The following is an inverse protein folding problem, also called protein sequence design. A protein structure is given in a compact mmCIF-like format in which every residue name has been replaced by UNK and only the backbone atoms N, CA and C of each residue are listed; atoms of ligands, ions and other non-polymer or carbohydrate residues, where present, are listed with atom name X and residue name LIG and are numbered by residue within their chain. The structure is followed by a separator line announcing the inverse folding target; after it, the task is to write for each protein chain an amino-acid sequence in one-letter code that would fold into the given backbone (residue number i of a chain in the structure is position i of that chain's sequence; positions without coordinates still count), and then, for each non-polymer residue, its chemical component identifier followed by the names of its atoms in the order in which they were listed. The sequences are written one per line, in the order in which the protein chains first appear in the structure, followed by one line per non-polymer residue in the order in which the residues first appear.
data_IF_232151696444
#
_entry.id   IF_232151696444
#
_cell.length_a   1.000
_cell.length_b   1.000
_cell.length_c   1.000
_cell.angle_alpha   90.00
_cell.angle_beta   90.00
_cell.angle_gamma   90.00
#
_symmetry.space_group_name_H-M   'P 1'
#
loop_
_entity.id
_entity.type
_entity.pdbx_description
1 polymer ?
#
# COMPACT_ATOMS: atom_id res chain seq x y z
N UNK A 1 -0.33 7.30 -9.65
CA UNK A 1 0.72 7.34 -10.82
C UNK A 1 -0.17 8.07 -11.06
N UNK A 2 0.95 9.08 -11.65
CA UNK A 2 0.12 10.54 -12.41
C UNK A 2 0.03 9.62 -13.76
N UNK A 3 -0.84 9.92 -14.49
CA UNK A 3 -1.13 9.02 -15.93
C UNK A 3 -2.17 7.91 -15.61
N UNK A 4 -2.56 7.65 -14.64
CA UNK A 4 -3.58 6.47 -14.58
C UNK A 4 -4.36 6.38 -15.84
N UNK A 5 -4.90 7.43 -15.75
CA UNK A 5 -5.70 7.24 -17.37
C UNK A 5 -5.48 7.31 -18.42
N UNK A 6 -4.39 7.33 -18.46
CA UNK A 6 -3.88 6.98 -19.97
C UNK A 6 -3.18 5.85 -20.53
N UNK A 7 -3.72 4.43 -19.38
CA UNK A 7 -3.24 3.12 -19.55
C UNK A 7 -4.43 1.94 -20.37
N UNK A 8 -3.65 1.60 -21.30
CA UNK A 8 -4.35 1.15 -22.23
C UNK A 8 -5.96 -0.25 -21.65
N UNK A 9 -4.83 -0.48 -20.65
CA UNK A 9 -5.86 -1.33 -19.92
C UNK A 9 -6.96 -0.84 -18.68
N UNK A 10 -7.32 0.17 -18.66
CA UNK A 10 -8.08 1.13 -17.96
C UNK A 10 -9.53 0.55 -17.75
N UNK A 11 -9.94 -0.35 -16.91
CA UNK A 11 -11.52 -0.23 -17.42
C UNK A 11 -12.56 1.37 -17.41
N UNK A 12 -13.21 0.96 -18.42
CA UNK A 12 -13.83 2.55 -18.88
C UNK A 12 -15.00 2.35 -17.80
N UNK A 13 -14.96 4.03 -17.74
CA UNK A 13 -16.28 4.38 -16.40
C UNK A 13 -17.29 4.25 -16.89
N UNK A 14 -17.86 3.32 -15.77
CA UNK A 14 -19.62 2.82 -16.58
C UNK A 14 -20.63 4.22 -15.51
N UNK A 15 -21.46 4.12 -15.86
CA UNK A 15 -22.47 4.53 -14.53
C UNK A 15 -22.25 4.12 -13.25
N UNK A 16 -22.44 3.15 -12.80
CA UNK A 16 -21.88 1.99 -12.13
C UNK A 16 -20.77 2.31 -11.47
N UNK A 17 -20.03 2.60 -11.97
CA UNK A 17 -18.38 2.55 -11.44
C UNK A 17 -17.76 3.48 -11.67
N UNK A 18 -17.90 5.18 -11.06
CA UNK A 18 -16.97 5.84 -11.39
C UNK A 18 -15.42 5.92 -10.55
N UNK A 19 -14.44 5.55 -11.44
CA UNK A 19 -13.05 5.71 -10.83
C UNK A 19 -12.42 6.86 -10.47
N UNK A 20 -12.05 7.12 -9.22
CA UNK A 20 -11.34 7.86 -8.97
C UNK A 20 -10.32 8.14 -7.87
N UNK A 21 -8.74 8.08 -8.60
CA UNK A 21 -7.42 8.43 -8.45
C UNK A 21 -7.12 9.17 -7.33
N UNK A 22 -6.78 8.90 -6.39
CA UNK A 22 -5.92 9.82 -5.39
C UNK A 22 -4.47 9.65 -5.41
N UNK A 23 -3.85 10.72 -6.18
CA UNK A 23 -2.17 11.04 -6.40
C UNK A 23 -1.79 12.14 -5.16
N UNK A 24 -0.69 11.86 -4.83
CA UNK A 24 -0.22 12.26 -3.94
C UNK A 24 0.32 13.79 -4.63
N UNK A 25 0.69 14.90 -3.92
CA UNK A 25 0.71 15.91 -4.66
C UNK A 25 2.20 15.73 -4.75
N UNK A 26 2.96 16.91 -6.11
CA UNK A 26 4.68 16.76 -6.10
C UNK A 26 5.19 17.76 -5.14
N UNK A 27 6.52 17.28 -4.54
CA UNK A 27 7.24 17.70 -3.66
C UNK A 27 6.96 19.54 -3.82
N UNK A 28 7.46 19.96 -4.93
CA UNK A 28 7.28 21.52 -4.95
C UNK A 28 5.77 22.13 -4.91
N UNK A 29 4.89 21.84 -5.59
CA UNK A 29 3.73 22.51 -4.79
C UNK A 29 3.24 21.94 -3.30
N UNK A 30 3.72 20.64 -2.73
CA UNK A 30 3.65 20.57 -1.39
C UNK A 30 4.28 21.69 -0.51
N UNK A 31 5.68 22.42 -0.92
CA UNK A 31 6.32 23.17 -0.78
C UNK A 31 5.76 24.62 -0.49
N UNK A 32 4.77 25.19 -2.05
CA UNK A 32 4.64 26.16 -1.76
C UNK A 32 2.99 26.98 -1.09
N UNK A 33 2.72 25.63 -0.14
CA UNK A 33 1.21 25.08 0.81
C UNK A 33 1.39 26.33 1.80
N UNK A 34 0.47 27.22 2.21
CA UNK A 34 0.94 27.98 3.64
C UNK A 34 -0.19 27.33 4.29
N UNK A 35 0.14 27.02 5.76
CA UNK A 35 -0.10 26.11 6.42
C UNK A 35 -0.47 27.19 7.52
N UNK A 36 -0.60 28.47 7.56
CA UNK A 36 -1.20 29.30 8.16
C UNK A 36 -2.89 29.57 7.61
N UNK A 37 -3.09 29.07 5.90
CA UNK A 37 -4.09 28.96 5.39
C UNK A 37 -5.32 27.73 5.35
N UNK A 38 -6.19 27.44 5.88
CA UNK A 38 -6.68 26.57 6.59
C UNK A 38 -7.42 25.16 5.54
N UNK A 39 -7.25 25.66 4.54
CA UNK A 39 -7.53 24.80 3.11
C UNK A 39 -6.13 24.22 3.19
N UNK A 40 -5.34 24.87 2.56
CA UNK A 40 -3.86 24.45 2.76
C UNK A 40 -3.38 23.55 4.48
N UNK A 41 -3.52 24.07 4.74
CA UNK A 41 -3.69 22.85 5.83
C UNK A 41 -4.04 21.87 6.05
N UNK A 42 -5.37 21.82 5.21
CA UNK A 42 -6.06 20.23 5.41
C UNK A 42 -5.83 19.67 4.46
N UNK A 43 -4.75 19.97 2.87
CA UNK A 43 -4.40 19.49 1.83
C UNK A 43 -2.97 18.86 2.50
N UNK A 44 -2.33 19.61 3.51
CA UNK A 44 -1.34 18.76 4.15
C UNK A 44 -1.57 17.74 4.84
N UNK A 45 -2.27 17.76 5.77
CA UNK A 45 -3.22 17.02 6.38
C UNK A 45 -3.07 15.21 5.71
N UNK A 46 -4.44 15.82 4.18
CA UNK A 46 -4.56 14.68 3.60
C UNK A 46 -3.32 14.07 2.67
N UNK A 47 -2.31 14.85 2.15
CA UNK A 47 -1.03 14.46 1.69
C UNK A 47 0.06 13.29 3.00
N UNK A 48 -0.25 13.71 3.80
CA UNK A 48 0.26 12.76 5.48
C UNK A 48 -0.61 11.71 5.79
N UNK A 49 -1.89 11.74 5.10
CA UNK A 49 -2.79 10.61 5.11
C UNK A 49 -2.50 9.71 4.09
N UNK A 50 -2.53 10.28 3.02
CA UNK A 50 -1.50 9.07 1.66
C UNK A 50 -0.36 8.22 2.14
N UNK A 51 0.32 9.12 2.65
CA UNK A 51 1.66 9.07 3.07
C UNK A 51 1.72 7.98 3.89
N UNK A 52 0.74 7.62 5.35
CA UNK A 52 0.58 6.62 6.24
C UNK A 52 0.07 5.75 5.44
N UNK A 53 -0.87 5.27 4.66
CA UNK A 53 -1.26 4.52 4.28
C UNK A 53 -0.49 3.88 2.94
N UNK A 54 0.27 4.58 2.22
CA UNK A 54 1.33 4.28 1.84
C UNK A 54 2.33 3.06 2.28
N UNK A 55 3.20 3.69 3.86
CA UNK A 55 4.36 3.23 4.38
C UNK A 55 3.44 2.14 5.15
N UNK A 56 2.29 1.80 5.29
CA UNK A 56 1.85 0.67 5.87
C UNK A 56 1.47 -0.59 4.73
N UNK A 57 1.29 -0.07 3.66
CA UNK A 57 1.23 -1.27 2.49
C UNK A 57 2.50 -1.66 2.23
N UNK A 58 3.63 -0.52 1.72
CA UNK A 58 5.09 -0.80 1.77
C UNK A 58 5.41 -1.69 2.67
N UNK A 59 5.55 -1.52 4.19
CA UNK A 59 5.88 -2.35 5.01
C UNK A 59 5.87 -3.90 4.73
N UNK A 60 4.40 -4.16 4.63
CA UNK A 60 3.84 -5.72 4.19
C UNK A 60 4.60 -6.18 2.79
N UNK A 61 5.00 -5.33 2.21
CA UNK A 61 5.64 -5.19 0.48
C UNK A 61 7.05 -5.97 1.30
N UNK A 62 7.32 -5.51 2.09
CA UNK A 62 9.51 -5.21 2.09
C UNK A 62 9.28 -6.86 2.99
N UNK A 63 8.21 -7.24 4.03
CA UNK A 63 8.23 -8.29 4.65
C UNK A 63 8.26 -9.42 3.58
N UNK A 64 6.86 -9.36 2.55
CA UNK A 64 7.42 -10.53 1.59
C UNK A 64 8.05 -10.85 0.53
N UNK A 65 9.42 -9.75 0.27
CA UNK A 65 10.08 -9.54 -0.87
C UNK A 65 11.00 -9.98 0.42
N UNK A 66 11.83 -9.33 1.04
CA UNK A 66 13.22 -9.28 2.22
C UNK A 66 13.05 -10.38 3.32
N UNK A 67 12.36 -10.70 3.69
CA UNK A 67 11.53 -11.83 4.80
C UNK A 67 11.62 -13.82 4.11
N UNK A 68 10.65 -12.85 3.48
CA UNK A 68 10.39 -14.72 2.35
C UNK A 68 11.17 -14.57 1.15
N UNK A 69 11.94 -13.68 1.24
CA UNK A 69 12.82 -14.22 -0.36
C UNK A 69 12.08 -13.78 -1.43
N UNK A 70 10.59 -12.99 -1.90
CA UNK A 70 9.87 -13.52 -2.96
C UNK A 70 10.09 -12.06 -4.14
N UNK A 71 11.09 -12.23 -4.15
CA UNK A 71 11.67 -10.95 -5.35
C UNK A 71 11.70 -11.34 -6.54
N UNK A 72 11.55 -12.29 -7.25
CA UNK A 72 11.51 -12.41 -8.79
C UNK A 72 10.14 -13.83 -8.51
N UNK A 73 9.54 -12.85 -9.57
CA UNK A 73 8.04 -14.35 -9.96
C UNK A 73 8.75 -14.82 -11.21
N UNK A 74 8.17 -16.23 -11.12
CA UNK A 74 8.25 -17.01 -11.96
C UNK A 74 7.33 -16.71 -13.31
N UNK A 75 7.79 -17.08 -14.77
CA UNK A 75 6.48 -16.80 -15.51
C UNK A 75 5.59 -17.50 -15.78
N UNK A 76 6.40 -19.11 -15.86
CA UNK A 76 5.71 -20.39 -15.66
C UNK A 76 5.10 -20.50 -14.27
N UNK A 77 3.37 -20.66 -14.53
CA UNK A 77 2.26 -21.24 -13.37
C UNK A 77 1.80 -20.56 -12.64
N UNK A 78 1.19 -19.18 -13.50
CA UNK A 78 0.50 -18.37 -13.17
C UNK A 78 0.25 -18.77 -11.58
N UNK A 79 -0.94 -19.51 -12.20
CA UNK A 79 -1.69 -19.95 -11.22
C UNK A 79 -1.38 -19.67 -9.56
N UNK A 80 -0.25 -21.04 -9.78
CA UNK A 80 0.58 -21.58 -8.96
C UNK A 80 1.40 -20.19 -7.54
N UNK A 81 1.95 -19.43 -9.02
CA UNK A 81 2.72 -18.24 -8.22
C UNK A 81 1.87 -17.71 -7.64
N UNK A 82 0.13 -17.02 -8.54
CA UNK A 82 -0.68 -16.60 -7.36
C UNK A 82 -0.82 -16.92 -5.84
N UNK A 83 -1.21 -18.62 -6.00
CA UNK A 83 -1.74 -19.26 -5.01
C UNK A 83 -0.70 -19.07 -3.54
N UNK A 84 0.43 -18.81 -4.43
CA UNK A 84 2.07 -18.96 -3.25
C UNK A 84 2.06 -17.60 -2.73
N UNK A 85 1.26 -15.98 -3.74
CA UNK A 85 1.61 -14.77 -3.21
C UNK A 85 0.04 -15.05 -2.24
N UNK A 86 -0.65 -15.44 -2.16
CA UNK A 86 -1.47 -15.30 -0.77
C UNK A 86 -1.38 -15.87 0.78
N UNK A 87 -0.86 -17.10 0.26
CA UNK A 87 0.22 -17.85 1.49
C UNK A 87 1.07 -16.78 1.96
N UNK A 88 1.83 -16.34 1.60
CA UNK A 88 2.68 -15.28 2.07
C UNK A 88 1.83 -13.89 2.37
N UNK A 89 1.35 -13.43 1.98
CA UNK A 89 0.24 -12.50 2.78
C UNK A 89 -0.20 -13.13 4.04
N UNK A 90 -0.55 -13.81 4.17
CA UNK A 90 -1.42 -14.50 5.04
C UNK A 90 -0.05 -14.56 6.49
N UNK A 91 0.99 -15.17 5.68
CA UNK A 91 1.90 -14.93 6.94
C UNK A 91 2.84 -14.16 6.98
N UNK A 92 2.75 -12.63 5.93
CA UNK A 92 3.10 -11.74 6.52
C UNK A 92 2.69 -10.82 7.65
N UNK A 93 0.67 -11.21 7.48
CA UNK A 93 0.08 -10.92 8.72
C UNK A 93 0.78 -11.47 10.22
N UNK A 94 1.13 -12.99 10.08
CA UNK A 94 1.19 -13.54 11.77
C UNK A 94 2.58 -13.22 11.28
N UNK A 95 3.62 -12.87 10.85
CA UNK A 95 5.10 -11.79 10.83
C UNK A 95 4.83 -10.47 11.44
N UNK A 96 4.19 -10.12 11.06
CA UNK A 96 3.91 -8.19 11.43
C UNK A 96 3.73 -8.48 13.24
N UNK A 97 2.20 -9.65 13.35
CA UNK A 97 1.60 -9.54 14.78
C UNK A 97 2.84 -10.62 16.02
N UNK A 98 3.74 -11.09 15.58
CA UNK A 98 4.78 -11.81 16.18
C UNK A 98 4.39 -11.09 17.44
N UNK A 99 5.07 -9.85 17.51
CA UNK A 99 5.01 -9.83 18.89
C UNK A 99 4.37 -9.75 19.65
N UNK A 100 2.98 -9.21 19.46
CA UNK A 100 1.73 -9.53 20.06
C UNK A 100 1.37 -11.05 20.80
N UNK A 101 1.57 -12.09 19.47
CA UNK A 101 1.25 -13.59 19.81
C UNK A 101 2.41 -14.00 20.84
N UNK A 102 3.70 -13.94 20.48
CA UNK A 102 4.79 -14.31 21.49
C UNK A 102 4.70 -13.50 23.30
N UNK A 103 3.64 -12.32 23.00
CA UNK A 103 3.53 -11.58 24.47
C UNK A 103 2.22 -12.71 25.22
N UNK A 104 0.97 -12.94 24.10
CA UNK A 104 0.11 -13.33 25.01
C UNK A 104 0.50 -14.55 24.75
N UNK A 105 1.33 -15.63 24.41
CA UNK A 105 1.75 -16.91 24.59
C UNK A 105 2.53 -17.21 26.16
N UNK A 106 3.53 -16.43 26.48
CA UNK A 106 4.06 -16.03 27.36
C UNK A 106 3.39 -15.68 28.69
N UNK A 107 2.11 -15.33 28.68
CA UNK A 107 1.16 -14.67 29.50
C UNK A 107 -0.23 -15.85 30.07
N UNK A 108 0.22 -16.87 28.89
CA UNK A 108 -0.41 -18.01 29.00
C UNK A 108 0.22 -19.49 29.70
N UNK A 109 1.47 -19.16 29.97
CA UNK A 109 2.28 -20.22 30.77
C UNK A 109 2.65 -19.76 31.77
#
# INVERSE_FOLDING_TARGET
MQGADKRPDMPQPTQERQLRWHVAMKRHKRKELDLNHPIDALTERLEQVKSKIRAKVEHAFRVIKCQFGHRKVRYRGLQKNTQQLHTLFALANLWMARGRLLKAGKNMA
#
